data_IF_925020055089
#
_entry.id   IF_925020055089
#
_cell.length_a   1.000
_cell.length_b   1.000
_cell.length_c   1.000
_cell.angle_alpha   90.00
_cell.angle_beta   90.00
_cell.angle_gamma   90.00
#
_symmetry.space_group_name_H-M   'P 1'
#
loop_
_entity.id
_entity.type
_entity.pdbx_description
1 polymer ?
#
# COMPACT_ATOMS: atom_id res chain seq x y z
N UNK A 1 3.23 15.20 -7.33
CA UNK A 1 3.20 14.12 -8.34
C UNK A 1 1.70 13.25 -8.24
N UNK A 2 1.30 12.64 -9.13
CA UNK A 2 0.06 12.13 -8.94
C UNK A 2 -0.02 10.94 -10.16
N UNK A 3 -0.39 9.47 -10.13
CA UNK A 3 -0.47 8.67 -10.77
C UNK A 3 -1.87 8.02 -11.15
N UNK A 4 -2.51 7.96 -12.25
CA UNK A 4 -3.54 7.36 -12.68
C UNK A 4 -3.38 6.24 -12.68
N UNK A 5 -3.47 4.82 -12.36
CA UNK A 5 -3.23 4.22 -12.06
C UNK A 5 -4.01 3.23 -13.40
N UNK A 6 -5.41 3.44 -13.62
CA UNK A 6 -5.64 3.03 -14.75
C UNK A 6 -5.37 3.64 -16.45
N UNK A 7 -4.80 4.85 -16.14
CA UNK A 7 -4.70 5.59 -17.61
C UNK A 7 -2.90 5.11 -17.84
N UNK A 8 -2.89 4.64 -16.43
CA UNK A 8 -0.75 4.62 -16.55
C UNK A 8 -0.22 6.17 -16.95
N UNK A 9 -0.61 7.09 -16.77
CA UNK A 9 -0.43 8.39 -17.01
C UNK A 9 0.41 8.53 -15.02
N UNK A 10 1.39 9.42 -15.24
CA UNK A 10 1.74 10.59 -14.57
C UNK A 10 1.62 11.79 -14.02
N UNK A 11 0.82 12.51 -14.05
CA UNK A 11 0.50 13.63 -13.81
C UNK A 11 1.56 14.95 -12.49
N UNK A 12 1.98 15.61 -12.80
CA UNK A 12 3.16 16.42 -11.67
C UNK A 12 2.52 17.92 -12.08
N UNK A 13 2.85 18.91 -11.07
CA UNK A 13 2.98 20.21 -11.00
C UNK A 13 4.65 20.27 -10.64
N UNK A 14 4.91 21.78 -10.75
CA UNK A 14 5.70 22.28 -10.42
C UNK A 14 5.84 23.65 -10.04
N UNK A 15 6.69 23.64 -8.88
CA UNK A 15 6.27 25.08 -7.93
C UNK A 15 6.65 26.19 -8.36
N UNK A 16 7.04 26.60 -9.56
CA UNK A 16 7.71 27.68 -10.30
C UNK A 16 6.29 28.49 -11.24
N UNK A 17 6.42 29.80 -10.87
CA UNK A 17 5.80 30.86 -11.22
C UNK A 17 4.21 30.68 -10.94
N UNK A 18 3.25 31.72 -10.25
CA UNK A 18 1.70 31.76 -9.75
C UNK A 18 0.62 30.80 -10.39
N UNK A 19 1.17 29.65 -11.52
CA UNK A 19 0.43 28.76 -11.72
C UNK A 19 0.82 27.37 -11.78
N UNK A 20 0.10 26.92 -10.44
CA UNK A 20 0.44 25.45 -9.99
C UNK A 20 -0.34 24.67 -11.06
N UNK A 21 -0.37 24.92 -12.18
CA UNK A 21 -0.52 23.79 -13.06
C UNK A 21 -0.40 22.45 -13.47
N UNK A 22 -1.08 21.34 -13.64
CA UNK A 22 -1.04 19.97 -13.51
C UNK A 22 -0.64 19.40 -14.96
N UNK A 23 0.68 18.96 -15.08
CA UNK A 23 1.43 18.49 -16.28
C UNK A 23 1.06 16.93 -16.82
N UNK A 24 0.88 16.54 -17.60
CA UNK A 24 0.97 14.87 -18.05
C UNK A 24 2.55 14.51 -18.72
N UNK A 25 2.99 13.78 -17.98
CA UNK A 25 4.01 13.12 -18.66
C UNK A 25 4.05 12.53 -20.24
N UNK A 26 4.96 12.65 -20.69
CA UNK A 26 5.08 12.40 -21.95
C UNK A 26 5.18 10.87 -22.41
N UNK A 27 5.31 10.38 -21.05
CA UNK A 27 5.02 8.61 -20.92
C UNK A 27 4.76 7.57 -20.34
N UNK A 28 4.23 6.99 -20.25
CA UNK A 28 3.25 6.34 -19.34
C UNK A 28 3.78 4.75 -18.56
N UNK A 29 3.60 4.51 -17.38
CA UNK A 29 4.08 3.50 -16.57
C UNK A 29 3.74 2.32 -16.84
N UNK A 30 4.96 1.26 -16.76
CA UNK A 30 4.40 -0.04 -16.51
C UNK A 30 3.20 -0.13 -16.25
N UNK A 31 2.67 -1.43 -16.35
CA UNK A 31 2.02 -2.08 -15.84
C UNK A 31 2.30 -2.64 -13.89
N UNK A 32 2.22 -2.18 -13.10
CA UNK A 32 2.15 -1.78 -11.59
C UNK A 32 1.03 -2.14 -10.71
N UNK A 33 1.13 -2.71 -9.21
CA UNK A 33 0.39 -2.09 -8.36
C UNK A 33 0.20 -1.18 -8.20
N UNK A 34 -0.71 -0.18 -7.44
CA UNK A 34 -1.02 1.03 -6.52
C UNK A 34 0.63 1.77 -6.45
N UNK A 35 0.50 2.94 -6.62
CA UNK A 35 1.85 4.13 -6.80
C UNK A 35 1.72 4.08 -4.80
N UNK A 36 3.50 3.89 -4.87
CA UNK A 36 3.31 4.32 -3.45
C UNK A 36 4.46 5.66 -3.14
N UNK A 37 3.86 7.05 -2.43
CA UNK A 37 4.32 7.91 -2.43
C UNK A 37 5.09 7.92 -0.91
N UNK A 38 6.44 8.36 -1.15
CA UNK A 38 7.11 8.88 0.01
C UNK A 38 8.14 9.53 -0.27
N UNK A 39 8.66 10.65 0.90
CA UNK A 39 9.54 12.10 0.85
C UNK A 39 9.84 12.76 -1.08
N UNK A 40 8.34 13.08 -1.43
CA UNK A 40 8.56 13.34 -2.89
C UNK A 40 8.71 12.54 -4.22
N UNK A 41 8.68 11.40 -3.82
CA UNK A 41 9.36 10.09 -4.78
C UNK A 41 7.99 8.97 -4.93
N UNK A 42 7.60 8.90 -6.09
CA UNK A 42 6.99 7.89 -6.37
C UNK A 42 7.36 6.33 -6.60
N UNK A 43 6.96 5.25 -5.85
CA UNK A 43 8.18 3.97 -5.68
C UNK A 43 6.66 2.87 -6.36
N UNK A 44 6.63 2.08 -7.17
CA UNK A 44 6.09 1.14 -8.02
C UNK A 44 6.82 -0.52 -7.75
N UNK A 45 5.30 -1.90 -7.74
CA UNK A 45 5.81 -2.61 -7.78
C UNK A 45 5.20 -3.23 -8.88
N UNK A 46 6.20 -3.85 -9.34
CA UNK A 46 5.93 -4.26 -11.18
C UNK A 46 5.95 -6.04 -10.91
N UNK A 47 4.83 -6.77 -11.06
CA UNK A 47 5.35 -8.24 -11.01
C UNK A 47 5.33 -9.14 -12.38
N UNK A 48 6.43 -9.42 -12.49
CA UNK A 48 7.13 -10.37 -13.19
C UNK A 48 7.02 -11.71 -12.77
N UNK A 49 7.15 -12.50 -14.73
CA UNK A 49 6.37 -14.30 -14.48
C UNK A 49 7.21 -14.58 -13.33
N UNK A 50 8.55 -14.01 -13.03
CA UNK A 50 9.32 -14.88 -11.93
C UNK A 50 10.20 -14.01 -11.18
N UNK A 51 9.51 -13.25 -10.93
CA UNK A 51 10.44 -11.40 -10.17
C UNK A 51 9.52 -10.77 -9.79
N UNK A 52 9.57 -9.80 -8.70
CA UNK A 52 9.01 -8.60 -8.81
C UNK A 52 9.92 -7.24 -8.60
N UNK A 53 9.88 -6.39 -9.45
CA UNK A 53 10.49 -5.51 -9.95
C UNK A 53 9.67 -4.26 -8.96
N UNK A 54 10.69 -3.20 -8.36
CA UNK A 54 10.51 -2.29 -7.46
C UNK A 54 11.59 -1.21 -8.33
N UNK A 55 10.55 -0.17 -8.79
CA UNK A 55 10.91 0.86 -9.74
C UNK A 55 10.48 2.15 -8.64
N UNK A 56 11.60 3.73 -9.26
CA UNK A 56 11.55 4.82 -8.06
C UNK A 56 11.31 5.77 -9.19
N UNK A 57 10.46 6.23 -8.97
CA UNK A 57 10.29 7.78 -9.90
C UNK A 57 10.71 9.13 -8.91
N UNK A 58 11.98 9.91 -9.69
CA UNK A 58 12.37 10.97 -8.55
C UNK A 58 11.54 12.04 -9.10
N UNK A 59 11.28 12.87 -8.14
CA UNK A 59 10.34 14.32 -8.77
C UNK A 59 10.78 15.05 -10.18
N UNK A 60 10.29 16.17 -10.46
CA UNK A 60 10.67 16.63 -11.58
C UNK A 60 12.04 18.06 -11.17
N UNK A 61 13.00 17.77 -11.70
CA UNK A 61 14.41 18.37 -11.37
C UNK A 61 14.43 19.81 -10.58
N UNK A 62 14.62 20.25 -10.19
CA UNK A 62 14.24 21.32 -9.25
C UNK A 62 15.36 22.87 -10.13
N UNK A 63 15.47 23.65 -10.62
CA UNK A 63 15.94 24.83 -11.25
C UNK A 63 17.19 25.56 -10.15
N UNK A 64 18.01 24.78 -10.44
CA UNK A 64 19.66 26.02 -10.03
C UNK A 64 20.65 25.30 -11.34
N UNK A 65 20.13 25.86 -12.45
CA UNK A 65 21.01 25.98 -13.70
C UNK A 65 20.58 27.31 -14.49
N UNK A 66 21.35 27.83 -14.64
CA UNK A 66 20.78 29.48 -15.77
C UNK A 66 21.10 28.88 -17.45
N UNK A 67 21.24 27.76 -17.46
CA UNK A 67 21.38 27.09 -18.68
C UNK A 67 19.81 26.69 -19.31
N UNK A 68 19.08 27.99 -19.99
CA UNK A 68 18.10 27.93 -20.55
C UNK A 68 18.12 27.28 -21.59
N UNK A 69 17.37 25.59 -21.80
CA UNK A 69 16.70 24.96 -22.36
C UNK A 69 15.45 25.15 -21.85
N UNK A 70 14.52 25.68 -23.12
CA UNK A 70 13.29 25.65 -23.00
C UNK A 70 12.64 24.29 -23.20
N UNK A 71 12.83 23.31 -22.48
CA UNK A 71 12.52 22.12 -22.62
C UNK A 71 11.55 21.97 -21.92
N UNK A 72 10.17 21.23 -22.20
CA UNK A 72 8.86 20.44 -20.91
C UNK A 72 10.23 20.31 -19.88
N UNK A 73 10.19 19.90 -18.37
CA UNK A 73 10.98 19.90 -17.84
C UNK A 73 10.47 17.82 -17.08
N UNK A 74 10.16 17.34 -17.92
CA UNK A 74 9.97 16.25 -17.72
C UNK A 74 10.10 15.53 -16.40
N UNK A 75 9.07 14.47 -15.98
CA UNK A 75 9.96 13.50 -14.21
C UNK A 75 10.88 12.60 -15.65
N UNK A 76 11.79 12.16 -14.87
CA UNK A 76 12.61 10.76 -15.03
C UNK A 76 11.79 9.59 -15.39
N UNK A 77 12.05 9.38 -16.20
CA UNK A 77 11.18 7.63 -16.35
C UNK A 77 11.67 6.93 -15.52
N UNK A 78 10.55 5.92 -15.05
CA UNK A 78 10.83 4.66 -14.33
C UNK A 78 11.98 4.13 -14.16
N UNK A 79 12.77 4.08 -13.06
CA UNK A 79 14.25 3.52 -12.91
C UNK A 79 13.93 2.01 -12.38
N UNK A 80 14.61 1.33 -12.14
CA UNK A 80 14.37 0.17 -11.57
C UNK A 80 15.63 0.21 -10.41
N UNK A 81 15.23 0.12 -9.02
CA UNK A 81 15.59 0.09 -8.28
C UNK A 81 16.25 -1.15 -7.55
N UNK A 82 15.70 -2.43 -7.62
CA UNK A 82 15.34 -3.67 -6.42
C UNK A 82 14.58 -4.69 -7.60
N UNK A 83 15.09 -5.55 -7.79
CA UNK A 83 14.59 -6.68 -8.07
C UNK A 83 14.18 -7.97 -7.57
N UNK A 84 13.16 -8.76 -7.00
CA UNK A 84 13.56 -9.60 -5.99
C UNK A 84 13.02 -10.84 -6.21
N UNK A 85 13.76 -11.72 -6.23
CA UNK A 85 13.23 -13.24 -7.35
C UNK A 85 11.96 -13.49 -6.24
N UNK A 86 10.91 -14.54 -7.18
CA UNK A 86 9.39 -15.07 -6.44
C UNK A 86 9.75 -16.05 -5.61
N UNK A 87 10.72 -16.86 -5.49
CA UNK A 87 11.42 -17.87 -4.71
C UNK A 87 11.58 -17.00 -3.17
N UNK A 88 12.43 -15.55 -3.45
CA UNK A 88 12.81 -14.77 -2.13
C UNK A 88 11.58 -14.10 -1.64
N UNK A 89 10.24 -13.55 -2.73
CA UNK A 89 9.81 -12.55 -2.18
C UNK A 89 8.10 -12.58 -3.37
N UNK A 90 6.79 -13.12 -2.67
CA UNK A 90 5.89 -13.71 -3.64
C UNK A 90 5.11 -12.35 -3.34
N UNK A 91 4.15 -12.34 -4.47
CA UNK A 91 3.33 -11.55 -4.80
C UNK A 91 2.35 -12.05 -4.00
N UNK A 92 1.18 -11.49 -3.23
CA UNK A 92 1.02 -9.82 -2.97
C UNK A 92 2.11 -9.32 -2.12
N UNK A 93 2.46 -8.07 -3.02
CA UNK A 93 3.79 -6.80 -2.06
C UNK A 93 3.34 -5.63 -1.92
N UNK A 94 3.32 -5.19 -0.84
CA UNK A 94 3.24 -4.20 -0.20
C UNK A 94 4.02 -3.27 -0.19
N UNK A 95 4.39 -1.85 -0.15
CA UNK A 95 5.03 -0.96 0.29
C UNK A 95 4.49 0.38 1.93
N UNK A 96 4.99 0.37 2.96
CA UNK A 96 4.40 0.59 3.96
C UNK A 96 5.40 1.74 4.49
N UNK A 97 5.24 2.83 5.06
CA UNK A 97 5.93 3.85 5.64
C UNK A 97 6.03 3.99 6.85
N UNK A 98 7.02 3.50 7.31
CA UNK A 98 7.84 2.93 8.95
C UNK A 98 8.74 3.83 9.01
N UNK A 99 8.04 5.17 9.60
CA UNK A 99 9.08 6.08 10.11
C UNK A 99 9.57 7.42 8.73
N UNK A 100 11.20 6.53 9.22
CA UNK A 100 11.87 7.73 7.33
C UNK A 100 12.40 6.14 6.65
N UNK A 101 11.51 5.03 6.61
CA UNK A 101 12.11 3.70 5.52
C UNK A 101 10.47 3.20 4.87
N UNK A 102 10.96 2.94 4.24
CA UNK A 102 10.36 1.57 3.32
C UNK A 102 10.12 0.53 3.63
N UNK A 103 9.20 -0.21 4.10
CA UNK A 103 9.18 -1.95 4.28
C UNK A 103 8.74 -2.24 3.15
N UNK A 104 9.06 -3.16 2.77
CA UNK A 104 8.93 -4.16 1.42
C UNK A 104 8.02 -5.67 2.17
N UNK A 105 6.25 -5.47 1.89
CA UNK A 105 6.34 -6.80 2.51
C UNK A 105 5.94 -7.64 1.49
N UNK A 106 5.62 -9.19 1.89
CA UNK A 106 4.76 -10.14 0.69
C UNK A 106 4.87 -11.58 1.32
N UNK A 107 4.92 -12.49 0.44
CA UNK A 107 5.14 -13.73 1.18
C UNK A 107 6.26 -14.36 1.02
N UNK A 108 6.63 -15.41 2.20
CA UNK A 108 7.45 -16.48 1.21
C UNK A 108 7.68 -17.31 0.22
N UNK A 109 6.11 -17.49 0.11
CA UNK A 109 5.75 -18.31 -1.17
C UNK A 109 4.43 -18.32 -1.39
N UNK A 110 3.85 -18.94 -3.01
CA UNK A 110 2.72 -18.39 -3.72
C UNK A 110 1.52 -19.25 -2.90
N UNK A 111 1.66 -20.01 -2.03
CA UNK A 111 0.29 -20.56 -1.20
C UNK A 111 -0.59 -19.58 -0.24
N UNK A 112 0.50 -18.67 -0.09
CA UNK A 112 -0.10 -17.24 1.08
C UNK A 112 -0.56 -17.48 1.97
N UNK A 113 -0.13 -18.91 2.49
CA UNK A 113 -0.81 -19.23 3.45
C UNK A 113 -0.04 -19.25 4.55
N UNK A 114 1.33 -19.42 4.47
CA UNK A 114 2.58 -19.97 5.20
C UNK A 114 2.83 -18.29 5.69
N UNK A 115 4.36 -17.85 5.66
CA UNK A 115 5.28 -16.77 6.48
C UNK A 115 5.41 -15.52 5.58
N UNK A 116 4.92 -15.00 6.19
CA UNK A 116 4.83 -13.43 5.86
C UNK A 116 6.14 -12.59 5.88
N UNK A 117 7.13 -12.27 4.94
CA UNK A 117 8.43 -11.71 4.77
C UNK A 117 8.60 -10.08 4.72
N UNK A 118 9.13 -9.26 5.65
CA UNK A 118 9.46 -7.69 5.84
C UNK A 118 10.63 -7.52 5.55
N UNK A 119 11.25 -6.85 4.41
CA UNK A 119 12.42 -6.59 4.35
C UNK A 119 12.28 -5.15 4.05
N UNK A 120 13.34 -4.50 4.61
CA UNK A 120 13.89 -2.46 4.17
C UNK A 120 13.92 -2.63 2.56
N UNK A 121 13.49 -1.89 1.87
CA UNK A 121 13.99 -1.65 0.78
C UNK A 121 15.22 -0.89 0.57
N UNK A 122 15.44 -0.42 1.37
CA UNK A 122 17.61 0.17 1.16
C UNK A 122 17.79 -1.25 1.26
N UNK A 123 17.87 -2.24 2.07
CA UNK A 123 18.49 -3.57 1.69
C UNK A 123 18.19 -3.96 0.19
N UNK A 124 17.16 -4.22 0.11
CA UNK A 124 16.70 -4.97 -1.02
C UNK A 124 17.58 -4.05 -2.19
N UNK A 125 17.46 -2.71 -2.46
CA UNK A 125 18.60 -1.71 -2.97
C UNK A 125 19.92 -2.11 -3.52
N UNK A 126 20.58 -2.53 -2.32
CA UNK A 126 21.58 -3.30 -2.36
C UNK A 126 21.97 -4.67 -2.58
N UNK A 127 20.64 -5.36 -3.08
CA UNK A 127 20.62 -6.76 -3.32
C UNK A 127 20.83 -7.95 -2.10
N UNK A 128 20.53 -7.06 -1.12
CA UNK A 128 20.71 -7.89 0.36
C UNK A 128 18.65 -8.30 0.78
N UNK A 129 18.84 -9.44 0.84
CA UNK A 129 17.85 -10.30 1.28
C UNK A 129 17.26 -10.48 2.73
N UNK A 130 17.74 -9.79 3.49
CA UNK A 130 17.66 -9.63 5.18
C UNK A 130 16.37 -9.35 5.84
N UNK A 131 15.40 -10.76 6.33
CA UNK A 131 14.09 -10.58 6.80
C UNK A 131 13.86 -9.44 8.06
N UNK A 132 13.17 -8.52 8.19
CA UNK A 132 12.73 -7.74 9.30
C UNK A 132 11.97 -8.69 9.97
N UNK A 133 12.97 -8.94 11.17
CA UNK A 133 11.86 -9.31 12.20
C UNK A 133 11.48 -9.02 13.60
N UNK A 134 11.59 -7.25 13.56
CA UNK A 134 10.61 -6.66 14.70
C UNK A 134 10.83 -5.37 14.00
N UNK A 135 9.63 -4.78 14.45
CA UNK A 135 9.21 -3.43 14.00
C UNK A 135 9.08 -2.34 15.31
N UNK A 136 9.31 -3.25 16.28
CA UNK A 136 8.84 -2.64 17.83
C UNK A 136 7.59 -2.77 18.31
N UNK A 137 7.42 -1.49 18.86
CA UNK A 137 6.23 -1.34 19.45
C UNK A 137 4.75 -1.55 18.29
N UNK A 138 5.19 -1.67 17.54
CA UNK A 138 3.86 -1.25 16.20
C UNK A 138 3.58 -2.70 15.37
N UNK A 139 2.42 -2.20 14.49
CA UNK A 139 1.79 -3.39 13.96
C UNK A 139 2.03 -3.00 12.55
N UNK A 140 1.84 -3.66 11.47
CA UNK A 140 1.33 -3.43 10.07
C UNK A 140 0.35 -4.10 9.38
N UNK A 141 -0.15 -3.21 9.02
CA UNK A 141 -1.80 -3.56 8.61
C UNK A 141 -1.67 -3.49 6.90
N UNK A 142 -2.08 -4.40 6.38
CA UNK A 142 -2.13 -4.91 5.15
C UNK A 142 -3.07 -5.05 3.85
N UNK A 143 -3.54 -4.71 3.09
CA UNK A 143 -4.77 -5.05 2.61
C UNK A 143 -4.28 -4.10 1.19
N UNK A 144 -5.62 -3.46 0.56
CA UNK A 144 -5.68 -2.64 -0.70
C UNK A 144 -4.53 -1.71 -0.32
N UNK A 145 -4.28 -0.98 0.75
CA UNK A 145 -3.28 0.13 1.49
C UNK A 145 -2.68 -0.62 2.55
N UNK A 146 -1.53 -0.08 3.15
CA UNK A 146 -0.81 -0.59 3.82
C UNK A 146 -0.39 0.39 5.00
N UNK A 147 -0.52 0.45 6.51
CA UNK A 147 -0.46 1.27 7.40
C UNK A 147 0.26 0.50 8.20
N UNK A 148 1.20 1.79 8.83
CA UNK A 148 1.75 1.13 10.06
C UNK A 148 1.53 2.06 11.55
N UNK A 149 1.08 1.33 12.31
CA UNK A 149 0.61 1.49 13.58
C UNK A 149 1.00 1.50 14.88
N UNK A 150 1.06 2.05 15.75
CA UNK A 150 1.61 1.94 17.19
C UNK A 150 0.62 0.89 17.91
N UNK A 151 0.77 -0.07 18.33
CA UNK A 151 0.17 -1.46 19.13
C UNK A 151 -0.17 -0.92 20.58
N UNK A 152 0.31 0.22 21.01
CA UNK A 152 -0.17 0.56 21.99
C UNK A 152 -1.41 1.41 22.56
N UNK A 153 -2.10 1.85 21.08
CA UNK A 153 -2.96 2.41 20.76
C UNK A 153 -3.97 1.47 20.61
N UNK A 154 -3.70 -0.41 20.45
CA UNK A 154 -4.72 -1.13 19.61
C UNK A 154 -4.64 -2.40 20.71
N UNK A 155 -5.85 -2.70 22.00
CA UNK A 155 -5.68 -3.13 23.00
C UNK A 155 -5.51 -4.86 22.36
N UNK A 156 -5.70 -5.55 21.74
CA UNK A 156 -5.92 -6.79 20.46
C UNK A 156 -4.99 -6.96 19.84
N UNK A 157 -3.91 -6.08 19.22
CA UNK A 157 -2.85 -6.31 18.28
C UNK A 157 -1.85 -5.98 19.01
N UNK A 158 -0.42 -7.12 18.31
CA UNK A 158 0.45 -7.57 19.38
C UNK A 158 1.74 -6.39 18.57
N UNK A 159 2.63 -6.34 19.41
CA UNK A 159 3.48 -5.59 18.81
C UNK A 159 4.79 -6.48 17.65
N UNK A 160 5.59 -6.15 16.67
CA UNK A 160 6.15 -6.66 15.98
C UNK A 160 5.23 -7.68 14.78
N UNK A 161 3.98 -7.40 14.78
CA UNK A 161 2.96 -8.10 13.86
C UNK A 161 2.30 -7.60 12.53
N UNK A 162 2.29 -8.44 11.83
CA UNK A 162 1.43 -7.88 10.78
C UNK A 162 -0.06 -8.89 10.46
N UNK A 163 -1.07 -7.50 10.88
CA UNK A 163 -2.22 -7.53 10.59
C UNK A 163 -2.87 -7.86 9.16
N UNK A 164 -3.23 -9.17 8.56
CA UNK A 164 -3.69 -9.31 7.09
C UNK A 164 -5.30 -9.96 6.94
N UNK A 165 -5.62 -9.30 6.01
CA UNK A 165 -7.05 -10.49 5.86
C UNK A 165 -6.71 -11.44 4.75
N UNK A 166 -6.86 -12.61 5.21
CA UNK A 166 -7.15 -14.00 4.36
C UNK A 166 -7.92 -13.81 3.60
N UNK A 167 -7.58 -14.36 2.49
CA UNK A 167 -7.95 -14.43 1.18
C UNK A 167 -9.61 -15.53 1.02
N UNK A 168 -8.93 -16.90 2.02
CA UNK A 168 -10.01 -17.50 1.94
C UNK A 168 -11.47 -17.14 2.90
N UNK A 169 -10.55 -16.64 4.26
CA UNK A 169 -11.50 -16.73 5.26
C UNK A 169 -12.28 -15.46 5.22
N UNK A 170 -11.54 -14.16 4.45
CA UNK A 170 -11.81 -12.85 4.52
C UNK A 170 -11.47 -12.35 5.83
N UNK A 171 -11.44 -13.29 6.62
CA UNK A 171 -10.76 -12.44 8.56
C UNK A 171 -9.58 -11.57 8.06
N UNK A 172 -9.46 -10.65 9.79
CA UNK A 172 -8.41 -10.60 9.88
C UNK A 172 -7.53 -11.30 10.44
N UNK A 173 -6.45 -11.78 10.58
CA UNK A 173 -5.32 -12.56 11.54
C UNK A 173 -4.12 -11.73 11.60
N UNK A 174 -3.51 -12.16 12.56
CA UNK A 174 -1.90 -11.62 12.73
C UNK A 174 -0.88 -12.11 13.11
N UNK A 175 0.43 -12.50 12.42
CA UNK A 175 1.14 -12.98 12.37
C UNK A 175 2.54 -11.96 12.58
N UNK A 176 3.08 -12.97 14.01
CA UNK A 176 4.15 -12.65 15.00
C UNK A 176 5.22 -12.68 14.27
N UNK A 177 6.43 -11.38 13.59
CA UNK A 177 7.17 -10.86 12.89
C UNK A 177 8.44 -12.10 13.30
N UNK A 178 8.86 -12.42 14.71
CA UNK A 178 9.69 -13.22 15.42
C UNK A 178 9.75 -13.98 15.71
N UNK A 179 8.41 -15.12 15.60
CA UNK A 179 8.16 -16.06 16.01
C UNK A 179 7.40 -16.88 15.01
N UNK A 180 6.93 -16.30 14.00
CA UNK A 180 6.48 -17.02 12.49
C UNK A 180 5.04 -17.45 13.25
N UNK A 181 3.91 -16.94 14.20
CA UNK A 181 3.11 -17.57 14.77
C UNK A 181 2.30 -16.72 14.06
N UNK A 182 0.64 -17.09 13.77
CA UNK A 182 -0.73 -16.73 13.46
C UNK A 182 -1.13 -16.70 14.47
N UNK A 183 -2.27 -15.93 15.20
CA UNK A 183 -3.24 -15.62 15.67
C UNK A 183 -4.84 -14.58 15.08
N UNK A 184 -5.12 -14.71 16.08
CA UNK A 184 -6.89 -13.63 15.55
C UNK A 184 -6.27 -12.68 16.20
N UNK A 185 -6.44 -11.34 14.78
CA UNK A 185 -6.37 -10.06 15.18
C UNK A 185 -7.27 -9.47 15.57
N UNK A 186 -8.69 -9.61 15.21
CA UNK A 186 -9.77 -9.22 15.80
C UNK A 186 -10.99 -9.91 16.11
N UNK A 187 -11.88 -9.96 17.25
CA UNK A 187 -12.75 -10.27 17.72
C UNK A 187 -13.84 -10.13 16.66
N UNK A 188 -14.22 -11.63 16.13
CA UNK A 188 -15.01 -12.02 15.01
C UNK A 188 -16.52 -11.13 14.74
N UNK A 189 -17.26 -10.74 16.73
CA UNK A 189 -18.15 -9.84 17.08
C UNK A 189 -18.40 -8.87 16.23
N UNK A 190 -17.03 -8.48 16.35
CA UNK A 190 -17.36 -6.56 15.64
C UNK A 190 -16.92 -6.62 13.87
N UNK A 191 -16.45 -7.64 13.53
CA UNK A 191 -16.86 -7.62 12.21
C UNK A 191 -17.78 -8.04 11.38
N UNK A 192 -18.46 -9.15 12.08
CA UNK A 192 -19.82 -9.92 12.09
C UNK A 192 -20.99 -9.04 11.40
N UNK A 193 -21.20 -7.56 12.24
CA UNK A 193 -21.53 -6.11 12.26
C UNK A 193 -22.94 -6.62 13.22
N UNK A 194 -22.95 -7.11 13.89
CA UNK A 194 -24.10 -7.60 14.69
C UNK A 194 -24.36 -6.46 16.20
N UNK A 195 -23.74 -5.59 16.19
CA UNK A 195 -23.69 -4.75 17.19
C UNK A 195 -23.38 -2.88 16.76
N UNK A 196 -24.89 -2.17 16.94
CA UNK A 196 -24.31 -0.43 16.66
C UNK A 196 -23.57 0.38 17.86
N UNK A 197 -22.98 -0.95 18.77
CA UNK A 197 -21.67 -0.39 19.62
C UNK A 197 -21.02 0.94 19.01
N UNK A 198 -19.92 1.53 20.07
CA UNK A 198 -18.81 2.01 19.34
C UNK A 198 -18.02 1.17 18.26
N UNK A 199 -17.79 1.43 17.36
CA UNK A 199 -16.76 0.47 16.70
C UNK A 199 -15.46 0.74 17.11
N UNK A 200 -14.52 -0.29 17.36
CA UNK A 200 -12.94 -0.38 17.80
C UNK A 200 -12.21 0.60 16.65
N UNK A 201 -11.06 1.21 17.45
CA UNK A 201 -10.29 1.59 16.40
C UNK A 201 -9.61 0.67 15.26
N UNK A 202 -9.18 -0.28 15.61
CA UNK A 202 -9.07 -1.61 14.79
C UNK A 202 -9.83 -1.61 13.22
N UNK A 203 -11.60 -1.47 14.03
CA UNK A 203 -12.58 -1.41 12.88
C UNK A 203 -12.53 -0.65 12.07
N UNK A 204 -11.91 0.54 12.80
CA UNK A 204 -11.51 1.78 11.79
C UNK A 204 -10.29 1.84 10.65
N UNK A 205 -9.42 1.30 11.38
CA UNK A 205 -8.05 0.96 10.56
C UNK A 205 -8.42 0.30 9.28
N UNK A 206 -9.31 -1.17 9.70
CA UNK A 206 -9.68 -1.66 9.11
C UNK A 206 -10.33 -1.18 7.82
N UNK A 207 -11.20 -0.54 8.07
CA UNK A 207 -12.04 0.48 6.90
C UNK A 207 -11.21 1.39 5.95
N UNK A 208 -10.40 1.72 6.97
CA UNK A 208 -9.55 2.48 5.95
C UNK A 208 -8.35 1.86 5.02
N UNK A 209 -7.94 0.18 5.46
CA UNK A 209 -6.92 -0.18 4.51
C UNK A 209 -7.64 -0.67 3.18
N UNK A 210 -9.22 -0.37 2.96
CA UNK A 210 -9.98 -0.91 1.92
C UNK A 210 -10.40 0.29 1.21
N UNK A 211 -9.83 0.58 0.32
CA UNK A 211 -10.58 1.86 -1.08
C UNK A 211 -11.69 1.33 -1.27
N UNK A 212 -12.12 0.32 -1.50
CA UNK A 212 -13.83 0.16 -2.03
C UNK A 212 -14.28 0.26 -1.12
N UNK A 213 -14.13 0.37 0.25
CA UNK A 213 -15.14 0.55 1.75
C UNK A 213 -14.76 2.46 1.91
N UNK A 214 -13.80 2.30 2.01
CA UNK A 214 -13.46 3.60 2.53
C UNK A 214 -13.87 4.59 1.59
N UNK A 215 -13.37 4.76 0.12
CA UNK A 215 -13.79 5.54 -0.49
C UNK A 215 -15.50 5.72 -0.68
N UNK A 216 -16.11 5.25 0.17
CA UNK A 216 -17.81 5.25 0.03
C UNK A 216 -18.48 5.83 1.52
N UNK A 217 -17.58 5.77 2.31
CA UNK A 217 -18.19 6.35 3.78
C UNK A 217 -18.86 5.16 4.20
N UNK A 218 -18.34 3.98 3.84
CA UNK A 218 -18.84 2.99 4.47
C UNK A 218 -17.81 2.40 5.61
N UNK A 219 -18.12 1.71 6.38
CA UNK A 219 -17.44 1.15 7.18
C UNK A 219 -17.43 -0.54 6.96
N UNK A 220 -16.18 -1.50 7.08
CA UNK A 220 -16.29 -2.66 6.81
C UNK A 220 -17.42 -3.57 7.79
N UNK A 221 -17.65 -4.48 6.95
CA UNK A 221 -18.74 -5.84 7.61
C UNK A 221 -18.43 -6.94 6.96
N UNK A 222 -17.61 -8.08 7.59
CA UNK A 222 -17.92 -9.24 6.75
C UNK A 222 -18.85 -9.96 6.07
N UNK A 223 -20.16 -9.95 7.08
CA UNK A 223 -21.51 -10.04 6.69
C UNK A 223 -22.04 -9.25 5.45
N UNK A 224 -22.04 -8.06 5.64
CA UNK A 224 -22.19 -6.95 4.71
C UNK A 224 -21.52 -7.34 2.94
N UNK A 225 -20.45 -7.15 3.43
CA UNK A 225 -19.54 -7.91 2.23
C UNK A 225 -20.23 -8.84 1.55
N UNK A 226 -20.35 -10.03 2.21
CA UNK A 226 -21.35 -11.16 1.33
C UNK A 226 -22.21 -10.76 0.80
N UNK A 227 -22.87 -9.71 1.03
CA UNK A 227 -24.29 -9.17 0.22
C UNK A 227 -24.03 -8.57 -1.18
N UNK A 228 -24.60 -8.92 -2.28
CA UNK A 228 -25.03 -8.49 -3.43
C UNK A 228 -24.66 -7.00 -3.65
N UNK A 229 -24.39 -6.23 -4.40
CA UNK A 229 -24.70 -4.72 -4.13
C UNK A 229 -24.38 -3.84 -3.13
N UNK A 230 -23.39 -4.51 -2.03
CA UNK A 230 -23.41 -3.88 -0.89
C UNK A 230 -22.00 -2.74 -0.60
N UNK A 231 -21.77 -2.84 -2.22
CA UNK A 231 -20.54 -1.64 -2.00
C UNK A 231 -21.25 -0.74 -3.03
N UNK A 232 -22.71 -0.51 -3.32
CA UNK A 232 -23.68 0.45 -3.55
C UNK A 232 -23.41 1.82 -3.10
N UNK A 233 -22.69 3.18 -3.46
CA UNK A 233 -23.15 4.10 -3.04
C UNK A 233 -24.36 4.47 -2.47
N UNK A 234 -24.08 4.99 -1.10
CA UNK A 234 -25.58 5.54 0.03
C UNK A 234 -26.15 6.63 -0.93
N UNK A 235 -24.92 7.77 -1.05
CA UNK A 235 -25.22 8.71 -0.78
C UNK A 235 -25.03 9.78 -1.96
N UNK A 236 -25.43 10.45 -3.45
CA UNK A 236 -24.61 11.03 -4.08
C UNK A 236 -24.98 10.13 -5.66
N UNK A 237 -25.30 8.85 -5.38
CA UNK A 237 -25.31 7.53 -6.42
C UNK A 237 -24.64 8.67 -8.25
N UNK A 238 -26.65 9.18 -8.11
CA UNK A 238 -26.62 10.75 -9.64
C UNK A 238 -25.41 11.62 -10.17
N UNK A 239 -24.40 11.37 -8.95
CA UNK A 239 -23.14 12.76 -9.64
C UNK A 239 -22.28 11.94 -9.33
N UNK A 240 -21.69 10.69 -9.58
CA UNK A 240 -20.50 9.26 -9.87
C UNK A 240 -20.64 8.36 -10.35
N UNK A 241 -20.89 8.53 -11.64
CA UNK A 241 -21.07 7.12 -12.77
C UNK A 241 -19.44 7.41 -13.24
N UNK A 242 -18.51 6.80 -13.04
CA UNK A 242 -17.38 6.52 -13.19
C UNK A 242 -16.43 6.17 -12.07
N UNK A 243 -16.27 4.37 -12.32
CA UNK A 243 -15.50 3.63 -11.91
C UNK A 243 -15.28 2.40 -12.48
#
# INVERSE_FOLDING_TARGET
MLLFHRLRQLAFATSHGHDRQWTMASWAVPPCIEPFSFRGKLYLVCNLVCATQLLQIDPPPLEDDETGELGSRQPPLPRSIATCPGDVLSYPIYLVECDSEILVVGHADRSFAHKKLVYKLADLVLGRFIPVTSVGDHALFIDERAFYVSSKALPTVMADSIVYRKLESLEFAQYHLGSGTWSQAVDERGLKGYDPGPRSLIHHIITCLLRSVWNKGQFYSVKEQMKRGWLNWRVKKKFRHGA
#
